data_IF_572327304191
#
_entry.id   IF_572327304191
#
_cell.length_a   1.000
_cell.length_b   1.000
_cell.length_c   1.000
_cell.angle_alpha   90.00
_cell.angle_beta   90.00
_cell.angle_gamma   90.00
#
_symmetry.space_group_name_H-M   'P 1'
#
loop_
_entity.id
_entity.type
_entity.pdbx_description
1 polymer ?
#
# COMPACT_ATOMS: atom_id res chain seq x y z
N UNK A 1 26.27 -8.06 -5.17
CA UNK A 1 25.62 -9.54 -4.49
C UNK A 1 24.65 -9.60 -4.15
N UNK A 2 23.48 -10.37 -5.55
CA UNK A 2 22.04 -10.31 -5.93
C UNK A 2 21.69 -10.78 -4.65
N UNK A 3 20.35 -9.88 -4.55
CA UNK A 3 18.83 -10.19 -3.51
C UNK A 3 18.91 -11.40 -2.49
N UNK A 4 18.69 -12.43 -3.85
CA UNK A 4 18.04 -13.75 -4.03
C UNK A 4 18.66 -14.13 -5.24
N UNK A 5 18.96 -15.81 -4.95
CA UNK A 5 18.98 -16.68 -5.59
C UNK A 5 17.87 -17.00 -6.97
N UNK A 6 17.76 -16.74 -7.79
CA UNK A 6 17.45 -17.26 -9.14
C UNK A 6 17.04 -18.83 -9.79
N UNK A 7 16.60 -19.55 -9.12
CA UNK A 7 16.86 -20.80 -9.78
C UNK A 7 16.71 -21.56 -11.08
N UNK A 8 16.84 -22.24 -11.21
CA UNK A 8 16.32 -23.16 -12.29
C UNK A 8 14.59 -23.13 -12.49
N UNK A 9 14.18 -23.35 -11.70
CA UNK A 9 12.97 -23.22 -12.01
C UNK A 9 12.38 -21.96 -12.27
N UNK A 10 12.87 -21.03 -11.09
CA UNK A 10 12.10 -19.66 -11.40
C UNK A 10 12.26 -19.38 -12.69
N UNK A 11 13.24 -19.45 -13.27
CA UNK A 11 13.47 -19.41 -14.68
C UNK A 11 13.03 -19.54 -15.63
N UNK A 12 12.65 -21.19 -15.65
CA UNK A 12 11.38 -22.21 -16.27
C UNK A 12 10.42 -21.34 -16.45
N UNK A 13 9.81 -21.14 -15.13
CA UNK A 13 8.13 -20.81 -14.79
C UNK A 13 7.96 -19.08 -15.71
N UNK A 14 9.52 -17.96 -15.23
CA UNK A 14 8.98 -16.77 -15.94
C UNK A 14 9.36 -17.47 -17.80
N UNK A 15 9.98 -17.95 -18.03
CA UNK A 15 10.36 -18.17 -19.56
C UNK A 15 9.22 -18.95 -20.26
N UNK A 16 8.48 -20.12 -19.38
CA UNK A 16 7.86 -20.99 -19.89
C UNK A 16 5.70 -20.48 -20.00
N UNK A 17 5.55 -19.59 -18.75
CA UNK A 17 4.26 -19.33 -18.31
C UNK A 17 4.23 -17.74 -18.05
N UNK A 18 4.98 -16.63 -17.89
CA UNK A 18 4.87 -15.79 -17.72
C UNK A 18 5.31 -14.75 -19.12
N UNK A 19 6.54 -14.44 -19.46
CA UNK A 19 7.18 -13.85 -20.60
C UNK A 19 6.63 -13.47 -21.50
N UNK A 20 5.74 -14.30 -22.15
CA UNK A 20 4.89 -14.03 -23.25
C UNK A 20 3.36 -13.44 -22.68
N UNK A 21 3.39 -13.94 -21.69
CA UNK A 21 1.73 -13.29 -20.72
C UNK A 21 1.74 -12.24 -20.50
N UNK A 22 3.21 -11.75 -19.27
CA UNK A 22 2.84 -10.33 -19.17
C UNK A 22 3.33 -9.29 -20.31
N UNK A 23 2.37 -8.71 -20.33
CA UNK A 23 2.90 -7.38 -21.18
C UNK A 23 4.20 -6.86 -20.63
N UNK A 24 5.13 -5.78 -21.65
CA UNK A 24 6.00 -5.05 -21.68
C UNK A 24 6.53 -4.19 -20.99
N UNK A 25 5.33 -3.48 -20.50
CA UNK A 25 5.03 -2.15 -19.82
C UNK A 25 4.42 -2.96 -18.36
N UNK A 26 4.61 -2.33 -17.19
CA UNK A 26 4.29 -3.39 -15.60
C UNK A 26 4.09 -2.09 -14.81
N UNK A 27 2.98 -1.62 -14.31
CA UNK A 27 3.04 -1.55 -12.86
C UNK A 27 3.13 -1.73 -12.22
N UNK A 28 3.98 -2.17 -11.20
CA UNK A 28 3.94 -2.72 -9.83
C UNK A 28 2.84 -0.94 -8.93
N UNK A 29 1.92 -1.84 -8.26
CA UNK A 29 0.76 -0.51 -8.27
C UNK A 29 0.95 -0.58 -6.41
N UNK A 30 1.84 -1.75 -5.69
CA UNK A 30 1.96 -1.95 -4.58
C UNK A 30 3.82 -2.30 -3.74
N UNK A 31 4.32 -1.03 -3.60
CA UNK A 31 5.80 -1.25 -3.16
C UNK A 31 6.28 -0.85 -2.07
N UNK A 32 6.85 -1.22 -1.10
CA UNK A 32 7.73 -0.91 0.06
C UNK A 32 9.32 -0.72 -0.65
N UNK A 33 9.60 0.74 0.17
CA UNK A 33 11.38 0.89 -0.22
C UNK A 33 11.76 1.98 1.37
N UNK A 34 12.92 0.75 1.61
CA UNK A 34 13.32 1.54 3.41
C UNK A 34 14.69 1.19 3.30
N UNK A 35 14.98 2.12 4.09
CA UNK A 35 16.20 1.64 4.75
C UNK A 35 16.81 1.73 6.11
N UNK A 36 16.96 0.60 6.50
CA UNK A 36 17.14 0.12 8.29
C UNK A 36 17.31 1.23 9.01
N UNK A 37 18.14 2.09 8.93
CA UNK A 37 19.07 3.40 9.61
C UNK A 37 17.43 4.18 9.73
N UNK A 38 16.72 4.06 9.30
CA UNK A 38 15.32 5.28 9.14
C UNK A 38 14.49 4.23 10.16
N UNK A 39 14.38 3.05 11.01
CA UNK A 39 13.61 1.82 10.92
C UNK A 39 13.82 2.12 12.53
N UNK A 40 12.52 2.50 13.29
CA UNK A 40 12.50 2.45 14.58
C UNK A 40 12.59 1.13 15.25
N UNK A 41 14.17 0.69 16.27
CA UNK A 41 14.08 -0.61 16.71
C UNK A 41 13.76 -0.93 18.08
N UNK A 42 13.20 0.51 18.82
CA UNK A 42 12.64 0.05 19.93
C UNK A 42 11.68 -0.89 19.99
N UNK A 43 11.97 -1.70 21.56
CA UNK A 43 11.43 -2.53 21.92
C UNK A 43 9.56 -2.10 21.90
N UNK A 44 8.52 -2.87 21.87
CA UNK A 44 7.36 -2.59 22.80
C UNK A 44 7.29 -2.64 23.79
N UNK A 45 6.36 -1.43 24.11
CA UNK A 45 6.11 -1.29 25.62
C UNK A 45 5.46 -2.42 26.43
N UNK A 46 5.77 -2.72 27.81
CA UNK A 46 5.26 -4.08 28.30
C UNK A 46 3.41 -3.71 28.07
N UNK A 47 2.77 -5.33 27.78
CA UNK A 47 1.37 -4.82 26.90
C UNK A 47 1.39 -4.65 25.62
N UNK A 48 2.37 -3.83 25.30
CA UNK A 48 1.84 -3.66 23.45
C UNK A 48 1.88 -4.37 22.44
N UNK A 49 0.57 -4.71 21.74
CA UNK A 49 0.56 -5.77 21.17
C UNK A 49 0.81 -5.13 19.47
N UNK A 50 2.10 -5.69 18.74
CA UNK A 50 1.94 -5.07 17.60
C UNK A 50 1.16 -5.76 16.36
N UNK A 51 0.65 -4.34 15.95
CA UNK A 51 -0.40 -4.40 14.74
C UNK A 51 0.25 -4.18 13.07
N UNK A 52 1.42 -4.68 13.23
CA UNK A 52 2.21 -5.19 12.15
C UNK A 52 2.96 -6.19 11.51
N UNK A 53 2.72 -6.79 10.58
CA UNK A 53 3.96 -7.82 10.08
C UNK A 53 5.41 -7.43 10.44
N UNK A 54 5.93 -8.83 10.56
CA UNK A 54 7.63 -8.66 11.26
C UNK A 54 8.75 -9.06 10.10
N UNK A 55 7.34 -10.07 9.58
CA UNK A 55 8.46 -11.55 8.76
C UNK A 55 9.43 -10.23 7.37
N UNK A 56 9.25 -9.45 6.86
CA UNK A 56 9.67 -8.46 6.19
C UNK A 56 11.34 -8.07 6.57
N UNK A 57 11.17 -7.72 7.65
CA UNK A 57 12.95 -6.97 8.55
C UNK A 57 13.49 -8.91 8.54
N UNK A 58 12.92 -9.66 8.61
CA UNK A 58 13.70 -10.93 9.23
C UNK A 58 14.16 -11.27 7.66
N UNK A 59 13.60 -11.13 6.57
CA UNK A 59 14.13 -11.27 5.21
C UNK A 59 14.92 -10.19 4.71
N UNK A 60 14.83 -8.94 4.87
CA UNK A 60 15.46 -7.88 4.52
C UNK A 60 16.26 -6.50 5.69
N UNK A 61 16.71 -6.28 6.14
CA UNK A 61 17.19 -5.37 6.58
C UNK A 61 16.77 -3.92 5.76
N UNK A 62 17.25 -3.63 4.59
CA UNK A 62 17.01 -2.20 3.74
C UNK A 62 16.24 -2.85 2.83
N UNK A 63 15.39 -2.23 2.15
CA UNK A 63 14.34 -2.75 1.09
C UNK A 63 14.90 -1.26 -0.07
N UNK A 64 16.61 -1.39 -0.43
CA UNK A 64 16.58 0.08 -1.33
C UNK A 64 15.93 0.29 -2.07
N UNK A 65 15.86 1.54 -3.11
CA UNK A 65 15.36 1.62 -4.48
C UNK A 65 16.18 0.77 -5.65
N UNK A 66 17.86 0.62 -5.21
CA UNK A 66 18.84 -0.42 -5.62
C UNK A 66 18.42 -1.85 -6.21
N UNK A 67 18.06 -1.97 -4.50
CA UNK A 67 17.19 -3.88 -3.90
C UNK A 67 16.07 -3.63 -5.23
N UNK A 68 15.28 -2.92 -4.84
CA UNK A 68 13.88 -2.96 -5.89
C UNK A 68 14.06 -3.43 -7.17
N UNK A 69 14.95 -2.20 -7.76
CA UNK A 69 15.45 -2.52 -9.26
C UNK A 69 15.85 -3.61 -9.84
N UNK A 70 17.17 -4.29 -8.73
CA UNK A 70 17.63 -5.18 -8.97
C UNK A 70 16.41 -6.66 -8.45
N UNK A 71 15.81 -6.65 -7.74
CA UNK A 71 14.57 -7.43 -7.96
C UNK A 71 13.64 -7.94 -9.13
N UNK A 72 13.55 -6.27 -9.89
CA UNK A 72 12.32 -6.67 -10.67
C UNK A 72 13.42 -6.61 -11.96
N UNK A 73 14.93 -6.57 -12.09
CA UNK A 73 15.97 -7.66 -13.44
C UNK A 73 15.63 -8.95 -13.05
N UNK A 74 15.61 -9.74 -11.71
CA UNK A 74 15.87 -10.98 -11.43
C UNK A 74 14.71 -11.34 -11.81
N UNK A 75 13.56 -10.97 -11.62
CA UNK A 75 12.16 -11.69 -11.24
C UNK A 75 11.47 -11.23 -12.74
N UNK A 76 11.87 -10.33 -13.67
CA UNK A 76 11.13 -9.76 -14.97
C UNK A 76 12.27 -9.39 -15.57
N UNK A 77 12.92 -10.72 -16.17
CA UNK A 77 14.06 -9.83 -17.05
C UNK A 77 13.31 -9.89 -18.00
N UNK A 78 14.10 -8.50 -18.73
CA UNK A 78 13.40 -7.72 -20.33
C UNK A 78 12.13 -6.85 -20.25
N UNK A 79 11.94 -7.18 -18.61
CA UNK A 79 10.35 -6.08 -18.50
C UNK A 79 10.62 -4.64 -18.36
N UNK A 80 9.48 -3.83 -18.65
CA UNK A 80 9.48 -2.43 -18.15
C UNK A 80 8.83 -2.55 -16.98
N UNK A 81 9.34 -2.20 -15.88
CA UNK A 81 8.48 -2.16 -14.36
C UNK A 81 9.37 -0.66 -14.31
N UNK A 82 7.59 -0.25 -13.53
CA UNK A 82 7.78 0.80 -12.88
C UNK A 82 6.46 0.10 -11.66
N UNK A 83 7.36 1.13 -10.25
CA UNK A 83 6.91 0.80 -9.06
C UNK A 83 5.89 1.92 -8.51
N UNK A 84 3.98 2.13 -8.28
CA UNK A 84 3.94 3.26 -7.00
C UNK A 84 4.58 2.98 -5.77
N UNK A 85 5.73 3.56 -5.11
CA UNK A 85 6.47 3.12 -3.97
C UNK A 85 5.99 4.06 -3.07
N UNK A 86 6.31 3.63 -1.61
CA UNK A 86 5.46 4.16 -0.37
C UNK A 86 6.29 3.63 0.64
N UNK A 87 6.70 4.00 1.60
CA UNK A 87 6.94 3.28 3.28
C UNK A 87 6.35 2.75 4.31
N UNK A 88 6.54 1.84 5.01
CA UNK A 88 5.51 1.81 6.33
C UNK A 88 5.83 1.56 7.32
N UNK A 89 7.09 2.41 7.75
CA UNK A 89 7.75 1.81 9.24
C UNK A 89 8.80 3.28 9.21
N UNK A 90 8.96 3.26 10.55
CA UNK A 90 10.55 3.62 11.23
C UNK A 90 9.82 5.48 10.88
N UNK A 91 11.36 6.21 11.31
CA UNK A 91 11.73 7.86 11.46
C UNK A 91 10.81 8.44 10.29
N UNK A 92 9.70 8.57 10.58
CA UNK A 92 8.54 9.46 9.35
C UNK A 92 8.94 10.48 8.32
N UNK A 93 9.88 11.09 8.85
CA UNK A 93 10.13 12.43 8.01
C UNK A 93 11.40 11.94 7.25
N UNK A 94 12.25 11.03 7.57
CA UNK A 94 13.59 10.70 6.88
C UNK A 94 12.92 9.20 6.02
N UNK A 95 11.80 8.62 6.45
CA UNK A 95 11.51 7.39 5.54
C UNK A 95 10.55 8.09 3.88
N UNK A 96 9.67 9.36 4.50
CA UNK A 96 9.07 9.62 3.54
C UNK A 96 10.04 11.12 2.42
N UNK A 97 11.17 11.43 2.93
CA UNK A 97 12.02 12.56 2.42
C UNK A 97 12.89 11.47 1.48
N UNK A 98 13.27 9.95 2.24
CA UNK A 98 13.92 9.23 1.33
C UNK A 98 13.24 8.10 -0.09
N UNK A 99 11.67 8.29 0.01
CA UNK A 99 10.60 7.66 -0.87
C UNK A 99 10.55 8.63 -1.69
N UNK A 100 10.90 10.33 -1.14
CA UNK A 100 10.53 11.24 -2.60
C UNK A 100 11.51 11.14 -2.83
N UNK A 101 13.19 11.19 -2.58
CA UNK A 101 14.27 11.17 -3.13
C UNK A 101 14.26 10.05 -4.08
N UNK A 102 13.90 9.18 -4.07
CA UNK A 102 13.44 7.47 -5.11
C UNK A 102 12.91 7.96 -6.16
N UNK A 103 11.63 8.67 -5.69
CA UNK A 103 10.92 9.08 -6.91
C UNK A 103 11.45 10.06 -7.82
N UNK A 104 12.07 10.83 -7.62
CA UNK A 104 13.25 11.74 -8.26
C UNK A 104 14.29 11.18 -9.01
N UNK A 105 14.86 10.28 -8.45
CA UNK A 105 16.47 9.72 -9.08
C UNK A 105 15.50 8.47 -10.45
N UNK A 106 14.59 7.81 -9.49
CA UNK A 106 13.80 6.93 -10.71
C UNK A 106 12.90 7.20 -11.59
N UNK A 107 12.55 8.57 -11.55
CA UNK A 107 10.86 8.51 -12.13
C UNK A 107 9.40 8.15 -11.92
N UNK A 108 10.05 7.26 -10.97
CA UNK A 108 8.57 6.27 -9.80
C UNK A 108 7.81 6.83 -9.41
N UNK A 109 6.24 6.63 -9.68
CA UNK A 109 5.32 7.28 -8.42
C UNK A 109 5.93 7.19 -7.49
N UNK A 110 5.33 8.05 -6.15
CA UNK A 110 5.24 7.79 -4.94
C UNK A 110 3.72 8.08 -4.02
N UNK A 111 3.14 7.67 -3.01
CA UNK A 111 2.99 7.82 -2.19
C UNK A 111 3.27 8.32 -0.79
N UNK A 112 2.96 9.34 -0.31
CA UNK A 112 3.22 9.90 0.97
C UNK A 112 2.36 8.79 2.57
N UNK A 113 3.27 8.62 3.29
CA UNK A 113 2.82 7.74 4.59
C UNK A 113 2.25 8.61 6.08
N UNK A 114 1.27 9.04 5.18
CA UNK A 114 0.55 9.65 6.51
C UNK A 114 -0.01 9.30 7.73
N UNK A 115 -0.44 10.50 8.99
CA UNK A 115 -0.42 10.16 10.04
C UNK A 115 -1.87 10.74 10.32
N UNK A 116 -2.64 9.70 11.25
CA UNK A 116 -4.61 10.63 11.32
C UNK A 116 -4.29 11.96 12.29
N UNK A 117 -2.97 12.04 12.83
CA UNK A 117 -2.70 13.16 13.37
C UNK A 117 -2.61 15.02 12.81
N UNK A 118 -2.21 14.34 11.53
CA UNK A 118 -1.58 15.68 10.28
C UNK A 118 -2.82 16.43 10.36
N UNK A 119 -3.05 17.60 10.12
CA UNK A 119 -4.15 18.53 9.23
C UNK A 119 -3.84 17.77 7.90
N UNK A 120 -5.08 18.41 7.30
CA UNK A 120 -5.48 18.17 6.05
C UNK A 120 -4.05 19.42 5.30
N UNK A 121 -3.91 20.77 6.01
CA UNK A 121 -2.91 21.17 5.42
C UNK A 121 -1.23 21.12 5.19
N UNK A 122 -1.18 20.49 6.58
CA UNK A 122 0.38 19.86 6.75
C UNK A 122 0.65 18.38 5.48
N UNK A 123 -0.53 18.31 5.55
CA UNK A 123 -0.67 16.56 4.29
C UNK A 123 -0.46 17.27 2.50
N UNK A 124 -1.37 18.38 2.01
CA UNK A 124 -1.29 19.04 1.33
C UNK A 124 0.13 19.45 0.96
N UNK A 125 1.03 20.30 1.97
CA UNK A 125 2.23 20.58 2.06
C UNK A 125 3.36 19.47 1.91
N UNK A 126 3.06 18.57 2.73
CA UNK A 126 4.23 17.37 2.33
C UNK A 126 3.98 16.76 1.05
N UNK A 127 2.75 16.43 0.67
CA UNK A 127 2.98 15.97 -0.52
C UNK A 127 3.28 17.00 -1.58
N UNK A 128 2.72 18.10 -2.22
CA UNK A 128 3.23 18.91 -2.90
C UNK A 128 5.12 19.23 -2.70
N UNK A 129 5.44 19.69 -1.44
CA UNK A 129 6.57 19.39 -1.69
C UNK A 129 7.67 18.22 -2.14
N UNK A 130 7.49 16.85 -1.46
CA UNK A 130 7.35 15.91 -2.06
C UNK A 130 7.26 15.32 -3.92
N UNK A 131 6.17 16.03 -3.86
CA UNK A 131 5.88 15.03 -5.62
C UNK A 131 5.01 13.81 -4.78
N UNK A 132 4.76 13.81 -4.44
CA UNK A 132 3.68 12.87 -3.88
C UNK A 132 2.47 12.53 -4.92
N UNK A 133 1.86 11.41 -5.16
CA UNK A 133 0.66 11.48 -5.96
C UNK A 133 -0.56 10.98 -5.20
N UNK A 134 -0.20 10.78 -3.89
CA UNK A 134 -1.77 10.97 -2.64
C UNK A 134 -0.69 10.25 -1.82
N UNK A 135 -1.70 9.75 -0.48
CA UNK A 135 -1.22 9.22 0.59
C UNK A 135 -1.53 7.88 1.11
N UNK A 136 -0.97 7.08 1.66
CA UNK A 136 -1.14 5.31 2.68
C UNK A 136 -0.78 5.42 4.15
N UNK A 137 -1.85 5.58 4.87
CA UNK A 137 -1.99 5.02 5.73
C UNK A 137 -2.20 3.44 6.39
N UNK A 138 -2.26 2.92 7.95
CA UNK A 138 -1.88 2.08 8.14
C UNK A 138 -3.32 1.81 9.42
N UNK A 139 -3.43 1.04 9.47
CA UNK A 139 -4.15 -0.01 10.71
C UNK A 139 -3.67 0.39 11.94
N UNK A 140 -2.39 0.14 12.09
CA UNK A 140 -1.37 0.30 13.18
C UNK A 140 -1.26 1.69 13.94
N UNK A 141 -1.71 2.88 13.38
CA UNK A 141 -1.51 4.26 13.91
C UNK A 141 -3.09 4.14 13.93
N UNK A 142 -3.64 3.61 14.07
CA UNK A 142 -4.88 3.69 14.82
C UNK A 142 -4.87 4.36 16.61
N UNK A 143 -5.41 4.54 17.30
CA UNK A 143 -5.29 4.53 18.43
C UNK A 143 -5.48 3.45 19.40
N UNK A 144 -4.33 3.63 20.21
CA UNK A 144 -4.04 2.08 20.84
C UNK A 144 -5.14 1.51 21.75
N UNK A 145 -5.82 2.22 22.63
CA UNK A 145 -7.18 1.67 23.23
C UNK A 145 -8.05 0.94 22.19
N UNK A 146 -8.03 0.72 20.59
CA UNK A 146 -9.06 0.37 19.97
C UNK A 146 -8.20 -1.20 19.96
N UNK A 147 -9.15 -2.46 20.71
CA UNK A 147 -8.80 -3.88 19.89
C UNK A 147 -9.20 -3.82 18.43
N UNK A 148 -7.90 -4.52 18.02
CA UNK A 148 -7.98 -4.71 16.56
C UNK A 148 -9.32 -4.91 15.67
N UNK A 149 -10.05 -5.61 16.27
CA UNK A 149 -10.89 -5.92 15.25
C UNK A 149 -12.05 -4.97 15.64
N UNK A 150 -11.98 -3.66 15.83
CA UNK A 150 -13.06 -2.75 16.52
C UNK A 150 -12.04 -1.56 15.37
N UNK A 151 -11.15 -1.74 15.08
CA UNK A 151 -10.68 -0.73 14.13
C UNK A 151 -11.39 -0.05 12.66
N UNK A 152 -11.25 1.10 12.76
CA UNK A 152 -12.17 1.44 11.04
C UNK A 152 -11.59 1.91 10.83
N UNK A 153 -11.76 2.18 9.12
CA UNK A 153 -10.81 2.87 8.63
C UNK A 153 -10.61 4.38 8.82
N UNK A 154 -11.77 5.23 9.53
CA UNK A 154 -11.59 6.66 9.21
C UNK A 154 -10.46 6.42 10.96
N UNK A 155 -10.70 5.51 11.61
CA UNK A 155 -9.31 5.54 13.08
C UNK A 155 -7.94 5.91 12.67
N UNK A 156 -7.54 5.78 11.04
CA UNK A 156 -6.22 5.84 10.46
C UNK A 156 -6.74 6.69 9.10
N UNK A 157 -7.53 6.66 8.65
CA UNK A 157 -8.03 7.76 7.58
C UNK A 157 -8.86 8.70 8.04
N UNK A 158 -8.68 9.97 9.07
CA UNK A 158 -9.74 11.09 9.11
C UNK A 158 -10.28 11.98 7.78
N UNK A 159 -11.74 11.51 8.14
CA UNK A 159 -12.46 12.41 6.74
C UNK A 159 -11.94 13.86 6.36
N UNK A 160 -11.17 14.39 7.26
CA UNK A 160 -11.13 15.66 7.17
C UNK A 160 -9.91 15.67 6.00
N UNK A 161 -8.97 14.20 6.57
CA UNK A 161 -7.75 14.30 5.14
C UNK A 161 -8.26 13.74 3.89
N UNK A 162 -9.25 12.73 4.11
CA UNK A 162 -9.62 12.50 2.70
C UNK A 162 -10.53 13.47 2.20
N UNK A 163 -11.11 14.63 2.28
CA UNK A 163 -11.35 15.52 2.29
C UNK A 163 -10.30 16.31 0.96
N UNK A 164 -9.77 16.65 1.75
CA UNK A 164 -8.09 17.27 1.22
C UNK A 164 -7.53 16.60 0.13
N UNK A 165 -7.64 14.83 0.15
CA UNK A 165 -7.45 14.10 -1.48
C UNK A 165 -8.63 14.44 -2.40
N UNK A 166 -9.50 14.30 -2.11
CA UNK A 166 -10.78 14.15 -2.92
C UNK A 166 -10.54 15.95 -3.81
N UNK A 167 -10.07 16.82 -3.23
CA UNK A 167 -9.96 18.17 -3.48
C UNK A 167 -8.72 18.22 -4.86
N UNK A 168 -7.74 17.53 -4.02
CA UNK A 168 -6.67 17.16 -4.77
C UNK A 168 -6.77 16.11 -6.04
N UNK A 169 -7.66 15.38 -6.11
CA UNK A 169 -8.07 14.49 -6.97
C UNK A 169 -6.96 13.26 -6.67
N UNK A 170 -6.25 13.09 -5.87
CA UNK A 170 -5.22 11.86 -5.40
C UNK A 170 -5.32 10.84 -5.20
N UNK A 171 -4.34 9.67 -5.09
CA UNK A 171 -4.51 8.55 -4.74
C UNK A 171 -4.27 8.79 -3.46
N UNK A 172 -5.84 7.49 -2.58
CA UNK A 172 -5.79 6.94 -1.19
C UNK A 172 -5.37 5.87 -1.45
N UNK A 173 -4.70 5.20 -0.94
CA UNK A 173 -4.35 3.55 -1.06
C UNK A 173 -4.71 2.87 0.59
N UNK A 174 -5.99 2.39 0.37
CA UNK A 174 -6.51 1.95 1.73
C UNK A 174 -6.14 0.45 2.13
N UNK A 175 -5.49 0.50 3.33
CA UNK A 175 -5.72 -0.87 3.87
C UNK A 175 -6.91 -1.41 4.70
N UNK A 176 -7.27 -2.51 4.55
CA UNK A 176 -7.83 -3.01 4.97
C UNK A 176 -8.55 -3.52 6.86
N UNK A 177 -8.39 -3.25 7.58
CA UNK A 177 -9.25 -3.37 9.14
C UNK A 177 -9.79 -4.92 9.60
N UNK A 178 -9.92 -5.03 10.45
CA UNK A 178 -10.72 -5.77 11.44
C UNK A 178 -10.73 -7.32 10.14
N UNK A 179 -10.95 -8.14 10.95
CA UNK A 179 -10.77 -9.67 10.90
C UNK A 179 -11.59 -10.19 9.64
N UNK A 180 -13.10 -9.31 9.61
CA UNK A 180 -13.71 -10.37 8.30
C UNK A 180 -13.46 -9.08 7.54
N UNK A 181 -12.37 -8.87 6.87
CA UNK A 181 -11.91 -7.92 6.38
C UNK A 181 -12.28 -7.22 4.67
N UNK A 182 -12.52 -7.46 3.60
CA UNK A 182 -13.36 -6.56 2.47
C UNK A 182 -14.91 -7.30 2.96
N UNK A 183 -15.05 -8.32 2.97
CA UNK A 183 -16.51 -8.50 3.95
C UNK A 183 -16.94 -8.76 4.46
N UNK A 184 -16.19 -7.59 5.97
CA UNK A 184 -17.14 -7.11 7.12
C UNK A 184 -17.85 -5.99 6.47
N UNK A 185 -19.26 -5.88 7.12
CA UNK A 185 -20.24 -4.66 6.59
C UNK A 185 -19.79 -3.51 7.00
N UNK A 186 -18.76 -2.94 8.18
CA UNK A 186 -17.88 -1.97 8.45
C UNK A 186 -17.23 -1.59 7.68
N UNK A 187 -16.11 -2.30 7.49
CA UNK A 187 -15.31 -2.11 6.04
C UNK A 187 -15.94 -1.34 5.04
N UNK A 188 -16.99 -1.95 4.21
CA UNK A 188 -18.34 -2.03 2.87
C UNK A 188 -18.58 -0.90 3.38
N UNK A 189 -19.36 -0.29 4.45
CA UNK A 189 -19.77 0.89 4.37
C UNK A 189 -19.02 1.97 4.94
N UNK A 190 -17.77 1.78 5.08
CA UNK A 190 -16.71 2.99 4.93
C UNK A 190 -16.23 3.26 4.04
N UNK A 191 -16.30 2.07 3.21
CA UNK A 191 -15.52 2.19 1.88
C UNK A 191 -16.47 3.25 0.25
N UNK A 192 -17.54 2.39 0.92
CA UNK A 192 -18.98 3.25 0.42
C UNK A 192 -19.32 4.36 0.64
N UNK A 193 -19.27 5.19 2.25
CA UNK A 193 -19.18 6.20 2.56
C UNK A 193 -18.09 7.07 1.72
N UNK A 194 -16.45 6.70 1.50
CA UNK A 194 -15.60 7.06 1.28
C UNK A 194 -15.65 7.73 0.22
N UNK A 195 -17.04 6.91 -1.07
CA UNK A 195 -16.64 6.84 -2.63
C UNK A 195 -17.83 8.13 -2.88
N UNK A 196 -18.52 7.87 -1.87
CA UNK A 196 -19.95 8.86 -1.89
C UNK A 196 -19.70 10.43 -1.44
N UNK A 197 -18.65 10.73 -0.28
CA UNK A 197 -18.39 11.78 0.07
C UNK A 197 -17.42 12.03 -0.74
N UNK A 198 -16.38 11.33 -1.32
CA UNK A 198 -15.07 11.99 -1.60
C UNK A 198 -15.45 11.49 -3.01
N UNK A 199 -15.67 11.55 -4.03
CA UNK A 199 -15.88 10.84 -5.54
C UNK A 199 -14.52 11.12 -6.19
N UNK A 200 -13.68 11.94 -6.01
CA UNK A 200 -12.63 12.64 -6.61
C UNK A 200 -11.48 11.91 -6.24
N UNK A 201 -11.62 10.98 -5.47
CA UNK A 201 -10.16 10.24 -4.95
C UNK A 201 -10.43 8.71 -5.46
N UNK A 202 -9.02 8.65 -5.90
CA UNK A 202 -8.40 7.53 -6.50
C UNK A 202 -8.15 6.31 -5.45
N UNK A 203 -9.09 5.52 -5.04
CA UNK A 203 -8.70 4.75 -4.40
C UNK A 203 -8.18 3.49 -4.92
N UNK A 204 -7.23 2.64 -3.98
CA UNK A 204 -6.72 1.30 -4.61
C UNK A 204 -6.83 0.47 -3.37
N UNK A 205 -7.47 -0.42 -3.06
CA UNK A 205 -7.87 -1.15 -1.73
C UNK A 205 -6.29 -2.68 -2.17
N UNK A 206 -5.64 -2.26 -1.24
CA UNK A 206 -5.02 -3.07 -1.00
C UNK A 206 -4.61 -4.46 -0.63
N UNK A 207 -4.10 -5.19 -1.25
CA UNK A 207 -3.98 -6.54 -0.96
C UNK A 207 -4.83 -7.58 -1.74
N UNK A 208 -5.96 -6.54 -2.56
CA UNK A 208 -7.35 -7.28 -2.40
C UNK A 208 -7.95 -7.52 -1.40
N UNK A 209 -7.97 -6.00 -0.90
CA UNK A 209 -9.03 -6.22 0.81
C UNK A 209 -8.52 -6.94 1.44
N UNK A 210 -7.61 -7.30 1.15
CA UNK A 210 -7.03 -9.16 2.67
C UNK A 210 -7.53 -10.21 2.41
N UNK A 211 -7.97 -9.83 1.47
CA UNK A 211 -8.82 -11.03 0.82
C UNK A 211 -8.25 -12.40 -0.07
N UNK A 212 -8.16 -13.41 0.54
CA UNK A 212 -6.73 -14.55 0.60
C UNK A 212 -7.66 -16.09 0.43
N UNK A 213 -9.13 -15.96 0.13
CA UNK A 213 -9.75 -16.89 -0.23
C UNK A 213 -11.18 -16.32 -0.86
N UNK A 214 -11.65 -17.31 -1.90
CA UNK A 214 -12.96 -17.24 -2.33
C UNK A 214 -13.98 -16.29 -1.13
N UNK A 215 -14.07 -17.14 -0.03
CA UNK A 215 -14.94 -16.98 1.05
C UNK A 215 -14.59 -15.46 1.89
N UNK A 216 -13.48 -15.50 1.77
CA UNK A 216 -12.68 -13.90 2.52
C UNK A 216 -13.49 -12.69 1.81
N UNK A 217 -13.98 -12.82 -0.03
CA UNK A 217 -14.78 -12.11 -0.59
C UNK A 217 -16.13 -11.64 -0.25
N UNK A 218 -16.47 -12.61 0.36
CA UNK A 218 -18.02 -13.45 0.27
C UNK A 218 -19.30 -12.58 -0.76
N UNK A 219 -20.13 -11.40 -0.64
CA UNK A 219 -20.58 -10.69 -1.28
C UNK A 219 -20.09 -9.13 -1.75
N UNK A 220 -18.66 -8.89 -1.06
CA UNK A 220 -17.78 -7.67 -1.05
C UNK A 220 -18.13 -6.75 -2.55
N UNK A 221 -17.74 -8.13 -3.38
CA UNK A 221 -18.04 -7.38 -5.35
C UNK A 221 -19.46 -7.05 -5.83
N UNK A 222 -20.44 -8.02 -5.45
CA UNK A 222 -21.66 -7.87 -5.71
C UNK A 222 -22.25 -6.24 -5.59
N UNK A 223 -21.68 -6.24 -3.51
CA UNK A 223 -22.25 -5.29 -2.93
C UNK A 223 -22.06 -3.88 -3.73
N UNK A 224 -20.45 -3.90 -4.05
CA UNK A 224 -19.88 -2.65 -4.99
C UNK A 224 -20.52 -2.32 -6.02
N UNK A 225 -20.55 -3.22 -6.94
CA UNK A 225 -20.90 -3.82 -8.15
C UNK A 225 -22.33 -2.88 -8.43
N UNK A 226 -23.49 -3.58 -7.71
CA UNK A 226 -24.79 -3.02 -7.76
C UNK A 226 -24.74 -1.80 -7.34
N UNK A 227 -24.19 -0.87 -6.55
CA UNK A 227 -24.18 0.53 -6.56
C UNK A 227 -23.16 1.48 -7.57
N UNK A 228 -22.89 0.53 -9.07
CA UNK A 228 -21.99 1.03 -9.90
C UNK A 228 -20.74 1.66 -9.76
N UNK A 229 -20.04 0.69 -8.61
CA UNK A 229 -18.13 0.93 -8.92
C UNK A 229 -17.77 -0.33 -9.99
N UNK A 230 -17.14 0.15 -10.80
CA UNK A 230 -16.59 -0.31 -11.51
C UNK A 230 -15.31 -0.95 -11.27
N UNK A 231 -15.04 -2.61 -10.93
CA UNK A 231 -14.05 -2.94 -10.39
C UNK A 231 -12.66 -3.08 -11.92
N UNK A 232 -11.97 -2.86 -11.57
CA UNK A 232 -10.48 -2.96 -12.73
C UNK A 232 -11.19 -4.95 -13.21
N UNK A 233 -11.17 -5.08 -14.36
CA UNK A 233 -11.40 -6.54 -15.02
C UNK A 233 -9.72 -7.38 -14.86
N UNK A 234 -8.94 -7.06 -14.03
CA UNK A 234 -7.87 -7.98 -13.82
C UNK A 234 -8.04 -8.24 -11.72
N UNK A 235 -9.05 -8.30 -11.57
CA UNK A 235 -9.69 -8.66 -9.63
C UNK A 235 -10.10 -9.91 -10.31
N UNK A 236 -10.22 -10.56 -11.22
CA UNK A 236 -10.58 -12.00 -11.43
C UNK A 236 -9.40 -13.17 -10.09
N UNK A 237 -10.06 -13.04 -8.78
CA UNK A 237 -9.04 -14.37 -8.02
C UNK A 237 -9.61 -15.41 -8.54
N UNK A 238 -8.57 -16.22 -8.84
CA UNK A 238 -8.26 -17.74 -9.20
C UNK A 238 -9.40 -18.52 -8.55
#
# INVERSE_FOLDING_TARGET
>A
MALFEVTPYDRRIYEEELKDFLPQKILDVHTHVWLDKYLDHKPLAPGEVKRTVTWPSLVALDNSIEDLQETYRLMLPGKDVTALMFTSRGAWDKNNAYVAECSRRTGFPALYYSRPEQTPEELEQEIRKGGFLGLKSYLSLSPKYLPEAEIRIFDFFPKAQLKKMDELGAIVMLHIPRNGRLKDPVNLAQIMEIKQEFPNIRLIIAHIGRAYTKEDVGNAFETLDQRGYTWGKGSDIP
#
